data_IF_894708380784
#
_entry.id   IF_894708380784
#
_cell.length_a   1.000
_cell.length_b   1.000
_cell.length_c   1.000
_cell.angle_alpha   90.00
_cell.angle_beta   90.00
_cell.angle_gamma   90.00
#
_symmetry.space_group_name_H-M   'P 1'
#
loop_
_entity.id
_entity.type
_entity.pdbx_description
1 polymer ?
#
# COMPACT_ATOMS: atom_id res chain seq x y z
N UNK A 1 57.78 26.37 -19.15
CA UNK A 1 57.21 25.08 -19.74
C UNK A 1 55.46 25.24 -19.22
N UNK A 2 55.03 25.00 -20.80
CA UNK A 2 53.55 24.79 -21.15
C UNK A 2 52.94 23.43 -20.63
N UNK A 3 52.17 23.36 -19.20
CA UNK A 3 51.45 22.57 -19.06
C UNK A 3 50.21 22.43 -19.87
N UNK A 4 50.09 21.41 -20.94
CA UNK A 4 49.06 20.90 -21.72
C UNK A 4 48.14 20.06 -21.09
N UNK A 5 46.91 20.94 -20.79
CA UNK A 5 45.85 19.84 -20.05
C UNK A 5 45.24 18.98 -21.06
N UNK A 6 44.94 17.82 -20.67
CA UNK A 6 44.53 16.97 -21.80
C UNK A 6 43.46 16.73 -21.73
N UNK A 7 42.50 17.72 -22.68
CA UNK A 7 40.83 17.68 -22.22
C UNK A 7 40.27 16.57 -22.73
N UNK A 8 39.59 15.73 -22.27
CA UNK A 8 38.97 14.22 -23.11
C UNK A 8 38.23 14.66 -23.80
N UNK A 9 37.85 14.00 -25.50
CA UNK A 9 37.24 14.09 -26.48
C UNK A 9 35.41 14.26 -26.05
N UNK A 10 34.36 15.49 -26.22
CA UNK A 10 33.45 14.77 -26.00
C UNK A 10 32.60 13.74 -27.03
N UNK A 11 32.18 13.30 -26.17
CA UNK A 11 31.46 11.58 -26.48
C UNK A 11 29.90 12.20 -26.53
N UNK A 12 29.06 11.85 -27.02
CA UNK A 12 27.65 11.67 -27.51
C UNK A 12 27.29 10.76 -26.08
N UNK A 13 27.73 9.93 -26.40
CA UNK A 13 27.74 8.61 -25.35
C UNK A 13 27.51 8.93 -23.59
N UNK A 14 28.85 9.53 -23.39
CA UNK A 14 28.92 10.20 -21.88
C UNK A 14 28.10 11.05 -21.61
N UNK A 15 27.94 12.60 -22.79
CA UNK A 15 26.58 13.14 -22.60
C UNK A 15 25.38 13.03 -21.99
N UNK A 16 24.93 12.07 -23.23
CA UNK A 16 23.79 11.08 -22.31
C UNK A 16 23.27 10.69 -21.41
N UNK A 17 24.44 9.84 -21.28
CA UNK A 17 24.59 9.03 -19.17
C UNK A 17 24.93 10.09 -18.85
N UNK A 18 25.29 11.34 -18.63
CA UNK A 18 25.96 11.95 -17.60
C UNK A 18 24.18 13.34 -17.04
N UNK A 19 23.31 13.06 -18.60
CA UNK A 19 22.07 13.67 -18.55
C UNK A 19 20.96 12.74 -18.17
N UNK A 20 21.43 11.83 -17.85
CA UNK A 20 20.52 10.75 -17.69
C UNK A 20 20.16 10.66 -16.19
N UNK A 21 21.91 10.84 -15.80
CA UNK A 21 22.05 11.09 -14.27
C UNK A 21 21.87 11.81 -13.46
N UNK A 22 21.35 12.82 -14.31
CA UNK A 22 21.36 14.39 -13.32
C UNK A 22 19.63 14.20 -13.69
N UNK A 23 19.29 14.01 -14.34
CA UNK A 23 17.33 13.69 -14.68
C UNK A 23 17.61 12.47 -13.51
N UNK A 24 17.56 11.29 -13.31
CA UNK A 24 17.21 10.95 -11.68
C UNK A 24 17.72 11.13 -10.91
N UNK A 25 19.05 11.99 -10.77
CA UNK A 25 19.18 12.66 -9.33
C UNK A 25 17.84 13.65 -8.91
N UNK A 26 17.34 14.45 -9.98
CA UNK A 26 16.37 15.46 -9.63
C UNK A 26 15.24 14.73 -9.29
N UNK A 27 14.87 13.97 -9.77
CA UNK A 27 13.71 13.35 -10.02
C UNK A 27 13.87 12.10 -8.29
N UNK A 28 14.76 12.22 -7.94
CA UNK A 28 15.01 11.46 -6.38
C UNK A 28 14.93 12.74 -5.64
N UNK A 29 15.66 13.98 -5.69
CA UNK A 29 14.94 15.06 -5.10
C UNK A 29 13.69 15.56 -4.62
N UNK A 30 12.42 15.41 -5.88
CA UNK A 30 11.68 15.98 -6.04
C UNK A 30 10.83 14.90 -4.99
N UNK A 31 11.08 13.22 -5.55
CA UNK A 31 10.26 12.60 -4.81
C UNK A 31 10.64 12.72 -3.19
N UNK A 32 11.63 13.08 -2.40
CA UNK A 32 12.48 13.22 -1.30
C UNK A 32 11.89 14.42 -0.43
N UNK A 33 11.16 15.02 -1.37
CA UNK A 33 11.06 16.65 -0.58
C UNK A 33 9.77 16.11 -0.23
N UNK A 34 8.59 15.72 -1.69
CA UNK A 34 7.49 15.03 -1.61
C UNK A 34 7.29 14.20 -0.18
N UNK A 35 7.91 13.23 0.14
CA UNK A 35 7.88 12.36 0.85
C UNK A 35 7.98 13.63 2.34
N UNK A 36 9.06 14.01 2.71
CA UNK A 36 8.77 15.23 3.66
C UNK A 36 7.77 15.67 4.05
N UNK A 37 7.23 16.54 2.60
CA UNK A 37 6.36 17.55 2.83
C UNK A 37 5.19 16.65 3.34
N UNK A 38 4.70 15.39 2.58
CA UNK A 38 3.53 14.74 2.98
C UNK A 38 3.55 14.27 4.42
N UNK A 39 4.74 13.74 5.35
CA UNK A 39 4.66 13.16 6.16
C UNK A 39 5.70 14.06 7.55
N UNK A 40 5.89 14.93 7.01
CA UNK A 40 6.78 15.72 7.95
C UNK A 40 7.85 15.02 8.56
N UNK A 41 7.87 13.31 9.25
CA UNK A 41 8.81 12.68 9.76
C UNK A 41 8.15 11.01 9.28
N UNK A 42 9.59 10.71 10.14
CA UNK A 42 9.45 9.43 9.47
C UNK A 42 8.60 8.79 10.99
N UNK A 43 8.42 9.20 12.08
CA UNK A 43 7.98 8.83 13.33
C UNK A 43 5.96 9.48 13.13
N UNK A 44 6.10 9.95 12.61
CA UNK A 44 4.47 10.73 11.92
C UNK A 44 3.99 9.66 10.70
N UNK A 45 4.74 8.90 9.97
CA UNK A 45 4.20 8.15 8.67
C UNK A 45 4.18 7.02 9.45
N UNK A 46 5.12 6.44 10.45
CA UNK A 46 4.47 5.54 10.93
C UNK A 46 3.37 5.33 11.97
N UNK A 47 2.82 6.63 12.57
CA UNK A 47 1.79 6.92 12.86
C UNK A 47 0.42 6.88 12.26
N UNK A 48 0.98 6.93 10.92
CA UNK A 48 -0.14 7.38 10.07
C UNK A 48 -0.81 5.40 9.12
N UNK A 49 0.65 5.33 9.32
CA UNK A 49 0.51 3.59 8.66
C UNK A 49 -0.05 2.77 9.54
N UNK A 50 0.28 2.88 11.01
CA UNK A 50 -0.67 2.14 11.97
C UNK A 50 -1.95 2.84 12.16
N UNK A 51 -2.25 3.55 11.78
CA UNK A 51 -3.69 4.66 11.92
C UNK A 51 -4.73 3.80 10.39
N UNK A 52 -4.11 3.93 9.50
CA UNK A 52 -4.58 3.21 7.89
C UNK A 52 -4.74 1.86 8.31
N UNK A 53 -3.49 1.10 8.81
CA UNK A 53 -3.75 -0.51 8.49
C UNK A 53 -4.76 -0.73 9.35
N UNK A 54 -4.99 0.00 10.70
CA UNK A 54 -6.35 -0.03 11.82
C UNK A 54 -7.41 -0.15 11.44
N UNK A 55 -7.85 0.80 10.14
CA UNK A 55 -8.99 1.01 9.95
C UNK A 55 -9.29 -0.04 8.56
N UNK A 56 -8.28 -0.35 8.00
CA UNK A 56 -8.89 -1.26 6.45
C UNK A 56 -8.83 -2.69 7.82
N UNK A 57 -7.75 -2.82 8.74
CA UNK A 57 -8.11 -4.53 9.28
C UNK A 57 -9.43 -4.80 10.38
N UNK A 58 -9.70 -3.35 10.46
CA UNK A 58 -11.24 -3.36 10.56
C UNK A 58 -12.68 -3.46 9.89
N UNK A 59 -11.92 -2.90 8.84
CA UNK A 59 -13.26 -2.97 7.92
C UNK A 59 -12.84 -4.53 7.21
N UNK A 60 -11.83 -5.58 6.93
CA UNK A 60 -11.26 -6.70 6.98
C UNK A 60 -12.34 -7.52 7.94
N UNK A 61 -12.15 -7.41 9.26
CA UNK A 61 -12.58 -7.88 10.42
C UNK A 61 -14.20 -8.11 10.20
N UNK A 62 -15.05 -7.25 9.80
CA UNK A 62 -16.65 -6.11 9.86
C UNK A 62 -16.98 -7.45 8.26
N UNK A 63 -16.02 -7.48 6.96
CA UNK A 63 -16.67 -7.97 5.73
C UNK A 63 -16.33 -9.93 6.48
N UNK A 64 -15.32 -9.86 7.05
CA UNK A 64 -15.35 -11.32 7.53
C UNK A 64 -16.36 -12.14 8.19
N UNK A 65 -17.00 -10.92 9.48
CA UNK A 65 -18.11 -11.36 10.06
C UNK A 65 -19.14 -11.19 9.27
N UNK A 66 -19.31 -10.50 8.17
CA UNK A 66 -21.07 -10.34 7.81
C UNK A 66 -20.69 -11.50 6.92
N UNK A 67 -19.54 -11.89 5.91
CA UNK A 67 -19.00 -13.80 5.55
C UNK A 67 -19.83 -14.73 5.95
N UNK A 68 -19.61 -14.48 7.34
CA UNK A 68 -19.85 -15.95 8.06
C UNK A 68 -21.33 -16.07 8.59
N UNK A 69 -21.97 -14.54 9.05
CA UNK A 69 -23.43 -14.58 8.99
C UNK A 69 -23.85 -15.15 7.24
N UNK A 70 -24.06 -14.57 6.78
CA UNK A 70 -24.05 -15.18 5.30
C UNK A 70 -24.32 -16.84 4.61
N UNK A 71 -22.89 -17.14 5.37
CA UNK A 71 -22.59 -18.66 5.10
C UNK A 71 -23.40 -19.46 5.88
N UNK A 72 -23.94 -18.63 7.37
CA UNK A 72 -24.90 -19.59 8.13
C UNK A 72 -25.92 -19.19 7.62
N UNK A 73 -26.56 -18.23 6.70
CA UNK A 73 -28.03 -18.35 6.70
C UNK A 73 -28.02 -18.97 4.86
N UNK A 74 -26.76 -19.03 4.62
CA UNK A 74 -27.08 -20.30 2.95
C UNK A 74 -27.22 -21.35 3.38
N UNK A 75 -26.04 -22.35 4.48
CA UNK A 75 -26.44 -23.13 5.47
C UNK A 75 -28.44 -23.18 5.56
N UNK A 76 -28.35 -22.97 6.57
CA UNK A 76 -29.90 -22.95 6.94
C UNK A 76 -30.88 -23.02 5.79
N UNK A 77 -30.94 -22.27 4.91
CA UNK A 77 -31.60 -22.39 3.16
C UNK A 77 -31.31 -23.52 3.01
N UNK A 78 -30.35 -24.11 2.72
CA UNK A 78 -29.95 -25.34 2.39
C UNK A 78 -30.91 -26.62 2.65
N UNK A 79 -30.73 -26.52 4.21
CA UNK A 79 -30.72 -27.44 5.34
C UNK A 79 -32.61 -27.46 4.73
N UNK A 80 -33.06 -25.92 4.58
CA UNK A 80 -34.51 -26.33 4.41
C UNK A 80 -35.14 -26.90 3.06
N UNK A 81 -34.13 -26.37 1.87
CA UNK A 81 -34.37 -26.80 0.72
C UNK A 81 -33.86 -28.21 0.94
N UNK A 82 -33.26 -29.05 1.27
CA UNK A 82 -32.83 -30.37 1.42
C UNK A 82 -34.47 -31.15 1.82
N UNK A 83 -35.01 -30.33 3.00
CA UNK A 83 -35.73 -30.84 3.69
C UNK A 83 -37.35 -31.26 2.44
N UNK A 84 -37.62 -30.21 1.77
CA UNK A 84 -38.11 -30.03 0.74
C UNK A 84 -37.82 -31.38 -0.55
N UNK A 85 -36.82 -31.09 -0.51
CA UNK A 85 -36.19 -32.52 -1.89
C UNK A 85 -36.43 -34.12 -0.95
N UNK A 86 -36.10 -34.58 -0.03
CA UNK A 86 -36.26 -35.80 1.08
C UNK A 86 -37.63 -35.54 1.31
N UNK A 87 -38.83 -35.07 0.72
CA UNK A 87 -40.28 -35.18 1.17
C UNK A 87 -40.79 -35.11 -0.15
N UNK A 88 -40.15 -35.16 -1.30
CA UNK A 88 -40.64 -35.19 -2.93
C UNK A 88 -41.60 -33.93 -3.20
N UNK A 89 -41.60 -32.88 -2.61
CA UNK A 89 -41.68 -31.32 -2.35
C UNK A 89 -41.10 -30.64 -3.25
N UNK A 90 -41.96 -29.68 -4.29
CA UNK A 90 -41.05 -28.47 -4.91
C UNK A 90 -40.76 -27.55 -3.65
N UNK A 91 -39.36 -27.07 -3.79
CA UNK A 91 -38.97 -26.42 -2.88
C UNK A 91 -39.42 -24.42 -3.24
N UNK A 92 -39.78 -24.07 -2.25
CA UNK A 92 -40.37 -23.15 -2.19
C UNK A 92 -39.83 -21.47 -3.16
N UNK A 93 -39.93 -21.05 -4.05
CA UNK A 93 -39.81 -20.15 -4.58
C UNK A 93 -38.61 -19.16 -4.22
N UNK A 94 -39.53 -18.67 -2.20
CA UNK A 94 -38.79 -18.30 -1.65
C UNK A 94 -37.67 -18.25 -0.87
N UNK A 95 -37.37 -19.94 -0.77
CA UNK A 95 -36.21 -20.38 -0.39
C UNK A 95 -35.82 -20.64 -1.42
N UNK A 96 -35.70 -20.29 -2.45
CA UNK A 96 -34.79 -20.56 -3.68
C UNK A 96 -34.26 -18.55 -3.90
N UNK A 97 -35.12 -17.44 -3.75
CA UNK A 97 -34.73 -16.78 -3.92
C UNK A 97 -33.89 -16.35 -2.64
N UNK A 98 -34.00 -16.56 -1.45
CA UNK A 98 -33.38 -16.45 -0.42
C UNK A 98 -31.55 -17.57 -0.69
N UNK A 99 -31.89 -18.50 -1.49
CA UNK A 99 -30.25 -19.42 -1.62
C UNK A 99 -29.32 -18.26 -2.45
N UNK A 100 -29.93 -17.91 -3.48
CA UNK A 100 -29.54 -17.15 -4.63
C UNK A 100 -29.06 -15.51 -4.23
N UNK A 101 -29.55 -14.93 -3.28
CA UNK A 101 -29.46 -14.05 -2.66
C UNK A 101 -28.04 -14.22 -2.60
N UNK A 102 -28.59 -15.08 -0.60
CA UNK A 102 -27.31 -15.33 0.06
C UNK A 102 -26.09 -15.43 -0.73
N UNK A 103 -25.90 -16.75 -1.35
CA UNK A 103 -24.91 -16.94 -2.19
C UNK A 103 -24.27 -15.60 -3.30
N UNK A 104 -25.20 -14.44 -4.11
CA UNK A 104 -24.12 -13.54 -4.69
C UNK A 104 -24.02 -12.54 -3.48
N UNK A 105 -24.49 -12.26 -2.38
CA UNK A 105 -23.55 -11.44 -1.30
C UNK A 105 -22.96 -12.14 -0.51
N UNK A 106 -22.58 -13.12 -0.31
CA UNK A 106 -21.13 -13.92 -0.02
C UNK A 106 -20.38 -13.75 -0.84
N UNK A 107 -20.70 -13.82 -2.17
CA UNK A 107 -19.19 -13.64 -3.14
C UNK A 107 -18.90 -13.04 -3.65
N UNK A 108 -19.88 -11.32 -3.13
CA UNK A 108 -19.43 -10.11 -2.89
C UNK A 108 -19.01 -9.59 -1.53
N UNK A 109 -19.19 -10.00 -0.53
CA UNK A 109 -18.54 -10.21 0.68
C UNK A 109 -16.97 -10.56 1.15
N UNK A 110 -17.05 -11.77 0.19
CA UNK A 110 -15.33 -12.46 0.44
C UNK A 110 -14.93 -11.57 -1.14
N UNK A 111 -15.26 -11.39 -2.08
CA UNK A 111 -14.29 -10.21 -2.86
C UNK A 111 -13.88 -9.22 -2.61
N UNK A 112 -14.61 -8.20 -1.69
CA UNK A 112 -14.59 -7.17 -1.11
C UNK A 112 -13.38 -7.38 0.16
N UNK A 113 -13.37 -8.73 0.93
CA UNK A 113 -12.74 -8.68 1.89
C UNK A 113 -11.05 -9.44 1.23
N UNK A 114 -11.24 -10.20 0.22
CA UNK A 114 -10.06 -10.01 -0.66
C UNK A 114 -9.59 -8.76 -1.03
N UNK A 115 -10.08 -7.78 -1.38
CA UNK A 115 -9.58 -6.88 -2.12
C UNK A 115 -8.87 -5.73 -0.92
N UNK A 116 -9.61 -6.06 0.03
CA UNK A 116 -9.53 -5.21 1.02
C UNK A 116 -8.03 -5.55 2.07
N UNK A 117 -7.21 -7.18 1.98
CA UNK A 117 -6.20 -7.61 2.43
C UNK A 117 -5.25 -7.06 0.98
N UNK A 118 -5.82 -7.20 0.12
CA UNK A 118 -4.69 -7.03 -1.24
C UNK A 118 -4.28 -5.29 -1.08
N UNK A 119 -5.25 -4.44 -0.39
CA UNK A 119 -4.86 -3.18 -0.01
C UNK A 119 -4.16 -3.20 1.31
N UNK A 120 -4.50 -3.93 2.26
CA UNK A 120 -3.47 -3.61 3.47
C UNK A 120 -1.90 -4.23 2.85
N UNK A 121 -1.91 -5.23 2.52
CA UNK A 121 -0.65 -5.31 2.32
C UNK A 121 0.03 -4.27 1.03
N UNK A 122 -0.66 -3.98 0.56
CA UNK A 122 0.31 -2.53 -0.74
C UNK A 122 0.38 -1.63 0.52
N UNK A 123 -0.59 -1.46 0.80
CA UNK A 123 -0.20 0.16 2.05
C UNK A 123 1.04 -0.03 3.03
N UNK A 124 0.96 -1.62 3.80
CA UNK A 124 2.16 -2.07 4.47
C UNK A 124 3.50 -2.00 3.73
N UNK A 125 3.57 -2.56 2.45
CA UNK A 125 4.92 -2.39 1.43
C UNK A 125 4.85 -0.92 1.41
N UNK A 126 4.31 0.19 0.90
CA UNK A 126 4.55 1.51 0.60
C UNK A 126 4.68 2.25 1.86
N UNK A 127 4.10 2.15 2.91
CA UNK A 127 4.38 2.91 4.09
C UNK A 127 5.81 2.10 4.60
N UNK A 128 6.32 0.81 4.80
CA UNK A 128 7.75 0.61 4.87
C UNK A 128 9.15 1.35 4.22
N UNK A 129 8.51 1.32 2.53
CA UNK A 129 9.32 1.64 1.93
C UNK A 129 9.98 3.89 2.31
N UNK A 130 8.54 4.46 2.21
CA UNK A 130 8.24 5.06 2.77
C UNK A 130 9.04 5.58 4.10
N UNK A 131 9.29 4.98 4.46
CA UNK A 131 9.74 5.04 6.38
C UNK A 131 11.17 5.04 6.50
N UNK A 132 11.73 4.07 5.08
CA UNK A 132 13.16 3.65 5.09
C UNK A 132 13.74 5.32 4.65
N UNK A 133 13.06 5.75 3.45
CA UNK A 133 13.30 6.75 3.26
C UNK A 133 13.22 7.84 3.88
N UNK A 134 12.28 8.36 4.32
CA UNK A 134 12.53 9.33 5.57
C UNK A 134 13.47 9.06 6.49
N UNK A 135 13.78 8.17 7.24
CA UNK A 135 14.92 7.69 7.82
C UNK A 135 16.48 8.26 7.76
N UNK A 136 16.22 8.05 5.90
CA UNK A 136 17.62 8.07 5.37
C UNK A 136 17.47 9.64 5.13
N UNK A 137 16.77 10.52 4.37
CA UNK A 137 16.71 12.21 4.35
C UNK A 137 16.89 12.22 5.90
N UNK A 138 16.13 12.37 7.18
CA UNK A 138 16.48 12.69 7.89
C UNK A 138 17.91 12.40 8.78
N UNK A 139 18.28 11.25 8.70
CA UNK A 139 20.04 11.13 9.07
C UNK A 139 21.30 11.99 7.81
N UNK A 140 20.85 12.75 6.92
CA UNK A 140 21.62 12.88 5.77
C UNK A 140 21.52 14.43 6.04
N UNK A 141 20.33 14.70 6.77
CA UNK A 141 20.22 16.01 7.12
C UNK A 141 20.51 16.58 8.50
N UNK A 142 20.70 15.76 9.61
CA UNK A 142 21.65 15.70 10.96
C UNK A 142 23.27 15.49 10.55
N UNK A 143 23.79 15.02 9.63
CA UNK A 143 25.09 15.34 9.14
C UNK A 143 25.57 16.56 8.61
N UNK A 144 25.00 16.78 7.53
CA UNK A 144 24.83 18.40 7.37
C UNK A 144 24.75 19.58 8.30
N UNK A 145 23.95 18.95 9.84
CA UNK A 145 23.98 20.59 10.71
C UNK A 145 25.33 20.24 11.35
N UNK A 146 26.03 19.31 11.34
CA UNK A 146 26.77 18.99 12.37
C UNK A 146 28.21 19.84 11.88
N UNK A 147 28.44 19.20 10.07
CA UNK A 147 29.42 20.06 9.80
C UNK A 147 29.38 21.24 9.62
N UNK A 148 28.39 22.10 9.71
CA UNK A 148 28.61 23.73 9.75
C UNK A 148 29.09 24.12 11.26
N UNK A 149 28.73 23.99 12.13
CA UNK A 149 29.14 24.57 13.01
C UNK A 149 30.51 24.14 13.80
N UNK A 150 31.34 23.40 13.04
CA UNK A 150 33.49 23.37 13.08
C UNK A 150 33.55 24.64 12.23
N UNK A 151 32.90 24.95 11.01
CA UNK A 151 33.43 26.18 9.81
C UNK A 151 34.16 27.12 10.56
N UNK A 152 33.57 27.89 11.77
CA UNK A 152 33.33 29.40 12.48
C UNK A 152 34.43 29.66 12.84
N UNK A 153 35.84 29.59 12.34
CA UNK A 153 37.04 30.49 13.32
C UNK A 153 36.93 31.32 13.64
N UNK A 154 37.11 31.92 14.81
CA UNK A 154 36.78 33.22 15.03
C UNK A 154 38.07 33.70 14.68
#
# INVERSE_FOLDING_TARGET
MQIIRHVPPFSTQRYDQQKAQREQAIEKQIADRHLVETYTSSDRAVLQRDRELSEIDNQIKRGEQQSQELTTALNSSISLAAGYERNNKPIPVNIKSQLDNNRQLLAQSTTNVTSLKTKREQAAKQFANDIIQLKRIERQRMTQQEGTIESNPR
#
